data_IF_507012551304
#
_entry.id   IF_507012551304
#
_cell.length_a   1.000
_cell.length_b   1.000
_cell.length_c   1.000
_cell.angle_alpha   90.00
_cell.angle_beta   90.00
_cell.angle_gamma   90.00
#
_symmetry.space_group_name_H-M   'P 1'
#
loop_
_entity.id
_entity.type
_entity.pdbx_description
1 polymer ?
#
# COMPACT_ATOMS: atom_id res chain seq x y z
N UNK A 1 11.27 6.58 -30.28
CA UNK A 1 10.37 5.67 -29.62
C UNK A 1 9.27 5.78 -28.98
N UNK A 2 8.44 6.12 -29.70
CA UNK A 2 6.96 6.68 -29.98
C UNK A 2 6.40 6.95 -28.84
N UNK A 3 6.21 7.67 -27.60
CA UNK A 3 4.76 7.63 -26.37
C UNK A 3 3.56 8.21 -27.12
N UNK A 4 2.65 7.17 -27.24
CA UNK A 4 1.24 7.74 -27.23
C UNK A 4 0.59 8.05 -25.86
N UNK A 5 0.13 9.32 -26.13
CA UNK A 5 -0.59 9.56 -24.79
C UNK A 5 -2.38 8.80 -25.07
N UNK A 6 -2.84 8.80 -23.91
CA UNK A 6 -3.84 8.14 -23.39
C UNK A 6 -5.29 9.23 -23.87
N UNK A 7 -6.38 8.05 -24.72
CA UNK A 7 -7.10 8.76 -25.10
C UNK A 7 -8.21 9.62 -24.51
N UNK A 8 -8.70 11.01 -24.81
CA UNK A 8 -9.26 11.73 -24.32
C UNK A 8 -10.99 11.27 -23.97
N UNK A 9 -11.60 11.46 -22.85
CA UNK A 9 -13.15 11.46 -22.64
C UNK A 9 -13.51 12.18 -22.67
N UNK A 10 -14.41 12.26 -23.09
CA UNK A 10 -15.63 12.92 -23.48
C UNK A 10 -15.92 13.92 -22.45
N UNK A 11 -16.10 15.31 -22.78
CA UNK A 11 -17.05 16.42 -21.45
C UNK A 11 -18.48 16.47 -22.19
N UNK A 12 -19.63 16.43 -21.30
CA UNK A 12 -20.89 16.07 -21.49
C UNK A 12 -21.27 16.80 -19.97
N UNK A 13 -21.42 18.21 -20.42
CA UNK A 13 -22.02 18.94 -19.83
C UNK A 13 -23.60 19.13 -19.07
N UNK A 14 -23.54 18.65 -17.68
CA UNK A 14 -25.22 18.98 -17.86
C UNK A 14 -25.03 20.13 -16.76
N UNK A 15 -26.16 20.92 -17.05
CA UNK A 15 -26.51 22.21 -16.77
C UNK A 15 -27.15 22.08 -15.62
N UNK A 16 -27.07 22.74 -14.56
CA UNK A 16 -27.69 22.84 -13.35
C UNK A 16 -28.49 23.64 -13.28
N UNK A 17 -29.77 23.78 -12.65
CA UNK A 17 -30.79 24.54 -12.82
C UNK A 17 -30.79 25.00 -11.82
N UNK A 18 -31.49 26.36 -11.44
CA UNK A 18 -31.22 27.54 -9.91
C UNK A 18 -33.00 27.15 -9.80
N UNK A 19 -32.75 27.10 -8.51
CA UNK A 19 -34.42 27.65 -7.95
C UNK A 19 -33.84 28.75 -6.88
N UNK A 20 -34.77 29.75 -7.38
CA UNK A 20 -34.68 30.81 -6.27
C UNK A 20 -36.03 31.34 -5.74
N UNK A 21 -36.10 31.87 -4.51
CA UNK A 21 -37.00 32.54 -3.79
C UNK A 21 -38.23 31.46 -2.85
N UNK A 22 -38.66 31.97 -1.47
CA UNK A 22 -39.46 32.83 -1.35
C UNK A 22 -39.01 33.15 0.48
N UNK A 23 -38.50 34.59 0.51
CA UNK A 23 -38.66 35.24 1.80
C UNK A 23 -39.84 35.32 2.86
N UNK A 24 -40.33 35.02 4.14
CA UNK A 24 -41.58 35.57 4.27
C UNK A 24 -41.41 36.28 6.04
N UNK A 25 -41.20 37.87 6.29
CA UNK A 25 -41.13 37.94 7.26
C UNK A 25 -42.58 38.02 8.16
N UNK A 26 -42.21 37.49 9.72
CA UNK A 26 -43.32 38.28 10.42
C UNK A 26 -42.37 39.08 11.94
N UNK A 27 -43.29 39.89 12.14
CA UNK A 27 -43.03 40.38 13.46
C UNK A 27 -43.86 40.13 14.70
N UNK A 28 -42.63 40.27 15.92
CA UNK A 28 -43.48 41.00 17.24
C UNK A 28 -43.97 40.03 18.27
N UNK A 29 -43.07 40.16 19.31
CA UNK A 29 -43.99 40.81 20.24
C UNK A 29 -42.72 40.62 21.95
N UNK A 30 -42.36 41.94 22.54
CA UNK A 30 -41.73 41.81 24.04
C UNK A 30 -42.64 41.35 24.94
N UNK A 31 -41.55 40.20 25.53
CA UNK A 31 -41.73 40.50 27.24
C UNK A 31 -40.96 40.36 28.10
N UNK A 32 -40.80 41.24 28.70
CA UNK A 32 -39.64 41.48 30.06
C UNK A 32 -39.75 39.89 30.94
N UNK A 33 -38.65 39.65 31.36
CA UNK A 33 -38.59 38.62 32.00
C UNK A 33 -37.47 39.17 32.29
N UNK A 34 -36.88 38.77 33.92
CA UNK A 34 -36.04 39.06 34.92
C UNK A 34 -34.60 38.35 34.56
N UNK A 35 -33.58 39.10 34.47
CA UNK A 35 -32.51 38.54 34.81
C UNK A 35 -32.14 37.58 35.97
N UNK A 36 -32.03 36.69 35.71
CA UNK A 36 -31.00 35.62 36.78
C UNK A 36 -29.51 35.12 36.03
N UNK A 37 -28.57 35.86 36.46
CA UNK A 37 -27.05 35.82 36.30
C UNK A 37 -26.65 34.57 36.92
N UNK A 38 -26.52 33.74 35.25
CA UNK A 38 -25.77 32.21 35.26
C UNK A 38 -24.03 32.72 35.09
N UNK A 39 -23.32 32.25 35.76
CA UNK A 39 -22.19 32.59 35.23
C UNK A 39 -22.18 31.89 34.41
N UNK A 40 -20.47 31.94 33.81
CA UNK A 40 -20.17 31.46 32.22
C UNK A 40 -19.78 30.06 32.58
N UNK A 41 -20.80 29.04 32.41
CA UNK A 41 -20.49 27.01 31.86
C UNK A 41 -19.45 27.67 30.52
N UNK A 42 -18.02 27.16 31.13
CA UNK A 42 -16.74 26.87 30.78
C UNK A 42 -17.04 25.45 29.56
N UNK A 43 -17.50 25.62 28.37
CA UNK A 43 -17.64 24.75 27.35
C UNK A 43 -16.35 24.49 27.20
N UNK A 44 -16.20 22.84 28.34
CA UNK A 44 -15.03 22.22 28.18
C UNK A 44 -14.88 21.57 26.42
N UNK A 45 -13.87 22.13 25.24
CA UNK A 45 -13.41 21.83 24.04
C UNK A 45 -13.26 20.18 24.56
N UNK A 46 -13.67 19.31 23.31
CA UNK A 46 -13.18 17.84 23.90
C UNK A 46 -11.34 18.06 23.50
N UNK A 47 -11.02 17.66 24.65
CA UNK A 47 -9.50 17.22 24.42
C UNK A 47 -9.48 16.14 23.21
N UNK A 48 -9.19 16.29 21.96
CA UNK A 48 -8.92 15.60 20.86
C UNK A 48 -7.46 15.11 22.18
N UNK A 49 -8.18 13.43 22.68
CA UNK A 49 -7.15 12.74 23.19
C UNK A 49 -6.69 12.44 22.09
N UNK A 50 -5.29 13.04 21.74
CA UNK A 50 -3.67 12.16 20.57
C UNK A 50 -4.01 10.98 20.30
N UNK A 51 -4.54 10.29 19.49
CA UNK A 51 -4.76 8.61 19.60
C UNK A 51 -3.38 8.15 19.25
N UNK A 52 -2.18 7.68 20.48
CA UNK A 52 -0.99 7.31 20.36
C UNK A 52 -1.28 6.50 19.39
N UNK A 53 -0.31 5.90 18.88
CA UNK A 53 0.43 5.11 17.85
C UNK A 53 0.57 3.74 18.03
N UNK A 54 -0.19 3.05 17.39
CA UNK A 54 0.07 1.64 17.80
C UNK A 54 1.53 0.87 18.28
N UNK A 55 1.21 0.44 19.54
CA UNK A 55 2.74 0.01 20.01
C UNK A 55 2.93 -1.22 19.90
N UNK A 56 3.26 -1.93 18.80
CA UNK A 56 2.92 -3.62 18.21
C UNK A 56 4.65 -4.08 19.53
N UNK A 57 5.84 -3.01 19.90
CA UNK A 57 6.50 -4.01 20.93
C UNK A 57 5.56 -4.38 22.26
N UNK A 58 5.23 -3.77 22.82
CA UNK A 58 4.19 -3.87 23.74
C UNK A 58 3.36 -5.61 23.53
N UNK A 59 3.48 -6.06 22.02
CA UNK A 59 2.84 -7.00 22.66
C UNK A 59 3.26 -8.73 22.04
N UNK A 60 2.64 -9.79 22.32
CA UNK A 60 3.52 -11.12 21.72
C UNK A 60 3.68 -11.13 20.15
N UNK A 61 4.76 -11.42 19.54
CA UNK A 61 4.44 -11.60 18.47
C UNK A 61 3.37 -11.87 17.49
N UNK A 62 2.91 -13.10 17.81
CA UNK A 62 1.77 -13.98 17.48
C UNK A 62 0.70 -13.04 17.11
N UNK A 63 0.78 -12.11 18.08
CA UNK A 63 -0.57 -10.90 18.40
C UNK A 63 -0.30 -9.77 17.60
N UNK A 64 0.59 -9.65 16.93
CA UNK A 64 0.58 -8.06 16.26
C UNK A 64 -0.28 -7.64 14.85
N UNK A 65 -0.39 -9.11 14.18
CA UNK A 65 -0.87 -9.01 12.76
C UNK A 65 -2.53 -8.78 13.26
N UNK A 66 -3.27 -9.11 14.59
CA UNK A 66 -4.89 -8.99 15.00
C UNK A 66 -4.65 -7.88 15.51
N UNK A 67 -3.46 -7.14 16.32
CA UNK A 67 -3.37 -6.00 16.52
C UNK A 67 -3.54 -4.51 15.33
N UNK A 68 -2.80 -5.35 14.36
CA UNK A 68 -2.75 -4.17 13.44
C UNK A 68 -4.25 -4.18 12.76
N UNK A 69 -4.30 -5.24 12.42
CA UNK A 69 -6.20 -5.06 11.82
C UNK A 69 -7.02 -4.68 12.60
N UNK A 70 -7.04 -4.71 13.95
CA UNK A 70 -7.59 -3.70 14.82
C UNK A 70 -7.11 -2.39 14.50
N UNK A 71 -6.27 -2.25 14.38
CA UNK A 71 -6.25 -0.94 14.55
C UNK A 71 -6.23 0.06 13.42
N UNK A 72 -5.92 -1.11 12.22
CA UNK A 72 -7.12 0.16 10.66
C UNK A 72 -8.34 -0.03 10.67
N UNK A 73 -8.96 -0.89 11.85
CA UNK A 73 -10.80 -1.00 12.12
C UNK A 73 -11.64 -2.29 11.37
N UNK A 74 -10.56 -2.73 10.99
CA UNK A 74 -10.93 -4.27 10.53
C UNK A 74 -10.84 -5.52 11.76
N UNK A 75 -11.69 -6.42 11.12
CA UNK A 75 -11.72 -7.68 11.66
C UNK A 75 -10.49 -8.41 11.76
N UNK A 76 -10.34 -9.15 13.08
CA UNK A 76 -9.04 -9.81 13.46
C UNK A 76 -8.64 -11.45 12.96
N UNK A 77 -8.95 -10.96 10.68
CA UNK A 77 -8.82 -11.98 10.39
C UNK A 77 -7.76 -11.59 8.80
N UNK A 78 -7.68 -12.57 8.34
CA UNK A 78 -6.63 -11.95 7.28
C UNK A 78 -7.18 -11.28 6.14
N UNK A 79 -7.10 -9.87 6.16
CA UNK A 79 -7.11 -9.37 5.19
C UNK A 79 -7.52 -9.53 3.95
N UNK A 80 -8.34 -8.86 3.06
CA UNK A 80 -7.98 -9.11 1.43
C UNK A 80 -7.76 -7.65 0.87
N UNK A 81 -6.93 -7.55 0.25
CA UNK A 81 -7.71 -6.22 -0.93
C UNK A 81 -7.28 -6.13 -2.39
N UNK A 82 -7.24 -5.09 -2.88
CA UNK A 82 -7.18 -5.12 -4.53
C UNK A 82 -6.45 -3.60 -4.58
N UNK A 83 -5.33 -3.65 -5.10
CA UNK A 83 -4.18 -2.65 -5.50
C UNK A 83 -4.66 -2.56 -7.67
N UNK A 84 -3.93 -1.36 -7.56
CA UNK A 84 -4.03 -0.72 -9.15
C UNK A 84 -5.51 -1.46 -9.97
N UNK A 85 -6.71 -0.63 -9.12
CA UNK A 85 -7.96 -1.25 -10.10
C UNK A 85 -8.74 0.24 -9.79
N UNK A 86 -9.79 0.75 -10.32
CA UNK A 86 -10.74 1.22 -10.56
C UNK A 86 -11.98 0.96 -9.67
N UNK A 87 -12.54 1.26 -9.00
CA UNK A 87 -13.36 1.44 -8.06
C UNK A 87 -14.77 1.17 -8.43
N UNK A 88 -15.07 1.63 -9.80
CA UNK A 88 -16.36 1.15 -10.41
C UNK A 88 -16.08 -0.19 -11.22
N UNK A 89 -15.15 -0.71 -11.44
CA UNK A 89 -14.97 -2.25 -11.12
C UNK A 89 -15.39 -2.73 -9.79
N UNK A 90 -14.64 -2.35 -9.19
CA UNK A 90 -14.69 -3.01 -7.53
C UNK A 90 -16.30 -3.58 -7.43
N UNK A 91 -16.98 -1.86 -7.34
CA UNK A 91 -18.38 -2.26 -7.42
C UNK A 91 -19.71 -2.81 -7.90
N UNK A 92 -19.16 -2.81 -9.17
CA UNK A 92 -19.83 -3.18 -10.34
C UNK A 92 -20.01 -4.24 -10.22
N UNK A 93 -18.66 -5.53 -9.68
CA UNK A 93 -18.78 -6.86 -9.27
C UNK A 93 -18.73 -7.01 -8.06
N UNK A 94 -19.58 -6.24 -7.00
CA UNK A 94 -19.85 -6.64 -5.54
C UNK A 94 -18.91 -7.25 -4.90
N UNK A 95 -17.77 -7.04 -5.07
CA UNK A 95 -16.73 -7.35 -3.92
C UNK A 95 -16.75 -6.41 -2.61
N UNK A 96 -16.45 -7.20 -1.77
CA UNK A 96 -15.94 -6.23 -0.78
C UNK A 96 -14.32 -6.66 -0.61
N UNK A 97 -13.54 -5.73 -0.15
CA UNK A 97 -12.35 -5.84 -0.02
C UNK A 97 -12.00 -5.18 1.48
N UNK A 98 -10.71 -5.14 2.19
CA UNK A 98 -10.40 -4.73 3.26
C UNK A 98 -9.38 -3.62 3.25
N UNK A 99 -8.76 -3.67 1.86
CA UNK A 99 -7.69 -2.87 1.38
C UNK A 99 -7.78 -2.52 -0.01
N UNK A 100 -7.73 -0.92 -0.19
CA UNK A 100 -7.81 -0.20 -1.62
C UNK A 100 -6.04 0.20 -1.59
N UNK A 101 -5.15 0.01 -2.97
CA UNK A 101 -4.34 -0.10 -3.06
C UNK A 101 -3.75 0.99 -4.48
N UNK A 102 -3.07 2.33 -4.57
CA UNK A 102 -3.06 2.84 -5.79
C UNK A 102 -1.48 2.99 -5.21
N UNK A 103 -0.64 3.74 -6.65
CA UNK A 103 0.36 3.81 -6.68
C UNK A 103 0.81 5.60 -6.22
N UNK A 104 1.84 5.75 -6.15
CA UNK A 104 2.53 7.48 -6.56
C UNK A 104 3.23 7.06 -6.54
N UNK A 105 3.90 7.33 -8.03
CA UNK A 105 5.03 7.19 -8.62
C UNK A 105 5.73 8.84 -9.14
N UNK A 106 6.68 8.91 -9.41
CA UNK A 106 7.40 10.34 -10.26
C UNK A 106 7.93 11.32 -8.51
N UNK A 107 8.81 12.21 -9.32
CA UNK A 107 9.13 13.45 -8.70
C UNK A 107 8.83 14.47 -9.53
N UNK A 108 8.49 15.83 -8.43
CA UNK A 108 8.51 17.09 -9.14
C UNK A 108 7.36 17.05 -10.05
N UNK A 109 7.41 17.75 -11.44
CA UNK A 109 6.02 17.90 -12.25
C UNK A 109 5.33 16.90 -13.19
N UNK A 110 6.45 15.91 -12.99
CA UNK A 110 6.21 14.36 -13.70
C UNK A 110 5.59 13.44 -12.91
N UNK A 111 5.18 13.83 -11.58
CA UNK A 111 4.24 13.23 -10.84
C UNK A 111 3.20 12.94 -10.22
N UNK A 112 2.89 12.22 -9.05
CA UNK A 112 1.24 12.38 -9.13
C UNK A 112 1.20 13.50 -8.34
N UNK A 113 1.59 14.69 -8.27
CA UNK A 113 1.32 15.85 -8.12
C UNK A 113 0.58 16.12 -9.08
N UNK A 114 0.76 16.28 -10.13
CA UNK A 114 0.46 16.42 -11.64
C UNK A 114 -1.26 15.91 -12.40
N UNK A 115 -1.09 14.70 -11.96
CA UNK A 115 -2.18 13.72 -12.07
C UNK A 115 -3.35 14.20 -11.65
N UNK A 116 -3.73 14.82 -11.11
CA UNK A 116 -4.91 15.58 -11.28
C UNK A 116 -5.36 17.20 -10.24
N UNK A 117 -6.10 17.71 -10.44
CA UNK A 117 -6.31 19.54 -10.18
C UNK A 117 -6.51 19.80 -8.79
N UNK A 118 -6.42 20.38 -7.59
CA UNK A 118 -5.21 21.06 -7.58
C UNK A 118 -3.64 19.57 -7.19
N UNK A 119 -2.71 20.75 -7.54
CA UNK A 119 -1.47 19.79 -7.13
C UNK A 119 -1.39 18.31 -6.27
N UNK A 120 -1.19 17.41 -6.06
CA UNK A 120 -1.68 16.20 -5.52
C UNK A 120 -3.47 16.00 -4.86
N UNK A 121 -4.23 16.08 -5.54
CA UNK A 121 -5.23 15.73 -5.33
C UNK A 121 -5.49 14.19 -5.63
N UNK A 122 -4.73 13.85 -6.02
CA UNK A 122 -5.12 12.51 -6.43
C UNK A 122 -4.75 11.73 -4.98
N UNK A 123 -3.89 11.98 -4.12
CA UNK A 123 -4.04 11.21 -2.97
C UNK A 123 -5.19 11.58 -2.23
N UNK A 124 -5.68 12.39 -2.13
CA UNK A 124 -7.21 12.73 -1.19
C UNK A 124 -8.42 11.92 -2.29
N UNK A 125 -8.26 11.71 -3.66
CA UNK A 125 -8.81 11.10 -4.67
C UNK A 125 -9.18 9.03 -4.03
N UNK A 126 -8.03 9.34 -4.15
CA UNK A 126 -7.55 7.99 -3.88
C UNK A 126 -8.37 7.41 -2.16
N UNK A 127 -8.01 8.31 -1.21
CA UNK A 127 -8.50 8.18 -0.04
C UNK A 127 -10.52 8.34 -0.28
N UNK A 128 -11.17 8.78 -0.93
CA UNK A 128 -11.74 8.68 -1.42
C UNK A 128 -12.59 7.48 -2.17
N UNK A 129 -12.11 7.44 -2.77
CA UNK A 129 -12.50 5.94 -3.53
C UNK A 129 -12.60 4.49 -2.59
N UNK A 130 -11.58 4.85 -1.71
CA UNK A 130 -11.40 3.61 -0.52
C UNK A 130 -12.50 3.79 0.23
N UNK A 131 -13.06 4.89 0.55
CA UNK A 131 -13.89 5.07 1.24
C UNK A 131 -15.27 4.95 0.28
N UNK A 132 -15.58 5.10 -0.79
CA UNK A 132 -16.21 4.64 -1.61
C UNK A 132 -16.72 3.00 -1.06
N UNK A 133 -15.39 2.35 -0.87
CA UNK A 133 -15.55 0.67 -1.39
C UNK A 133 -15.37 0.24 -0.01
N UNK A 134 -15.75 1.29 0.70
CA UNK A 134 -15.31 0.98 2.67
C UNK A 134 -13.95 0.13 2.76
N UNK A 135 -13.28 0.35 2.26
CA UNK A 135 -11.71 -0.12 2.46
C UNK A 135 -10.65 1.04 2.74
N UNK A 136 -9.61 0.41 3.56
CA UNK A 136 -8.64 0.95 4.27
C UNK A 136 -7.92 2.07 2.72
N UNK A 137 -7.36 2.49 2.28
CA UNK A 137 -6.67 3.23 1.82
C UNK A 137 -4.95 2.56 1.98
N UNK A 138 -4.22 2.31 0.77
CA UNK A 138 -2.58 1.96 0.90
C UNK A 138 -2.45 2.86 -0.23
N UNK A 139 -1.07 3.16 -0.16
CA UNK A 139 -0.19 3.70 -0.85
C UNK A 139 1.31 3.55 -1.07
N UNK A 140 1.36 3.14 -1.91
CA UNK A 140 2.66 2.68 -2.54
C UNK A 140 3.67 3.44 -3.48
N UNK A 141 4.59 4.20 -2.42
CA UNK A 141 5.41 5.36 -2.54
C UNK A 141 6.37 4.45 -3.07
N UNK A 142 6.24 4.76 -4.86
CA UNK A 142 7.66 4.49 -6.08
C UNK A 142 8.34 5.74 -5.97
N UNK A 143 8.51 6.34 -6.23
CA UNK A 143 9.32 7.55 -6.39
C UNK A 143 11.06 7.52 -6.29
N UNK A 144 11.29 6.58 -5.53
CA UNK A 144 13.08 6.34 -5.95
C UNK A 144 13.26 6.21 -7.53
N UNK A 145 12.43 5.13 -8.00
CA UNK A 145 12.70 4.72 -9.30
C UNK A 145 12.13 5.55 -10.21
N UNK A 146 11.87 7.09 -10.07
CA UNK A 146 11.92 7.96 -11.00
C UNK A 146 12.48 8.11 -12.39
N UNK A 147 13.94 7.98 -12.06
CA UNK A 147 15.12 7.88 -12.91
C UNK A 147 15.27 6.47 -13.47
N UNK A 148 14.36 5.60 -13.53
CA UNK A 148 14.61 4.14 -14.06
C UNK A 148 14.69 3.15 -12.81
N UNK A 149 14.21 2.22 -12.71
CA UNK A 149 14.27 1.06 -12.05
C UNK A 149 15.66 0.68 -11.77
N UNK A 150 16.57 0.14 -10.16
CA UNK A 150 17.84 0.15 -10.26
C UNK A 150 18.61 1.53 -10.05
N UNK A 151 17.99 2.52 -11.01
CA UNK A 151 19.28 3.91 -10.77
C UNK A 151 18.61 4.58 -9.35
N UNK A 152 19.69 4.16 -8.47
CA UNK A 152 19.76 5.17 -7.11
C UNK A 152 20.48 5.92 -7.10
N UNK A 153 20.97 6.80 -7.92
CA UNK A 153 21.78 7.99 -8.40
C UNK A 153 21.32 9.35 -7.62
N UNK A 154 20.18 8.92 -7.57
CA UNK A 154 19.27 10.18 -7.44
C UNK A 154 19.19 10.73 -5.82
N UNK A 155 19.41 9.54 -4.74
CA UNK A 155 19.61 9.64 -3.32
C UNK A 155 20.60 10.54 -2.74
N UNK A 156 21.96 10.95 -3.57
CA UNK A 156 22.52 12.03 -3.30
C UNK A 156 22.97 13.59 -4.12
N UNK A 157 21.75 13.80 -5.36
CA UNK A 157 21.43 14.79 -5.86
C UNK A 157 20.26 15.66 -5.09
N UNK A 158 20.35 16.79 -4.59
CA UNK A 158 19.92 17.61 -3.68
C UNK A 158 18.44 17.93 -4.72
N UNK A 159 18.21 18.02 -6.22
CA UNK A 159 17.17 18.31 -7.45
C UNK A 159 16.68 17.41 -7.38
N UNK A 160 16.66 16.05 -6.70
CA UNK A 160 15.92 15.10 -6.59
C UNK A 160 15.44 14.80 -5.45
N UNK A 161 16.46 14.75 -4.18
CA UNK A 161 15.97 14.78 -3.06
C UNK A 161 15.35 15.78 -2.48
N UNK A 162 15.24 17.09 -2.57
CA UNK A 162 14.70 18.07 -2.62
C UNK A 162 13.19 17.80 -2.72
N UNK A 163 12.99 17.77 -4.01
CA UNK A 163 11.18 17.46 -4.39
C UNK A 163 10.62 16.12 -4.05
N UNK A 164 11.42 14.68 -3.69
CA UNK A 164 11.36 14.08 -3.05
C UNK A 164 10.77 13.98 -1.73
N UNK A 165 11.31 14.81 -0.39
CA UNK A 165 11.30 15.01 0.49
C UNK A 165 9.77 15.73 0.94
N UNK A 166 9.91 17.40 -0.21
CA UNK A 166 8.04 17.71 -0.65
C UNK A 166 6.84 16.96 -0.47
N UNK A 167 7.49 16.23 -1.33
CA UNK A 167 6.24 14.46 -2.11
C UNK A 167 5.76 14.18 -0.54
N UNK A 168 6.58 13.61 -0.26
CA UNK A 168 6.69 12.46 1.51
C UNK A 168 5.87 13.17 2.33
N UNK A 169 6.15 14.64 2.42
CA UNK A 169 5.84 15.34 3.62
C UNK A 169 4.16 15.46 3.49
N UNK A 170 3.81 16.12 2.27
CA UNK A 170 2.61 16.24 1.55
C UNK A 170 1.72 15.45 1.46
N UNK A 171 1.90 13.95 1.37
CA UNK A 171 1.50 12.62 1.36
C UNK A 171 1.08 12.35 3.09
N UNK A 172 1.95 12.49 4.08
CA UNK A 172 1.44 12.54 5.06
C UNK A 172 0.83 13.95 5.92
N UNK A 173 0.71 14.82 5.14
CA UNK A 173 -0.23 15.76 5.66
C UNK A 173 -1.60 15.71 5.29
N UNK A 174 -1.44 15.14 4.34
CA UNK A 174 -3.04 14.58 3.44
C UNK A 174 -3.96 13.44 4.63
N UNK A 175 -3.04 12.29 4.27
CA UNK A 175 -3.12 11.07 5.56
C UNK A 175 -3.49 11.84 7.04
N UNK A 176 -3.14 12.99 7.58
CA UNK A 176 -3.36 13.37 8.83
C UNK A 176 -4.45 14.21 8.74
N UNK A 177 -4.48 14.78 7.53
CA UNK A 177 -6.51 15.41 7.66
C UNK A 177 -6.88 14.19 7.26
N UNK A 178 -6.90 13.35 6.49
CA UNK A 178 -8.02 12.15 6.51
C UNK A 178 -8.37 11.62 7.57
N UNK A 179 -7.29 11.57 8.51
CA UNK A 179 -7.94 11.54 10.00
C UNK A 179 -8.07 9.84 10.44
N UNK A 180 -8.17 8.93 9.18
CA UNK A 180 -8.90 7.28 9.52
C UNK A 180 -7.72 6.98 8.97
N UNK A 181 -8.00 5.68 9.13
CA UNK A 181 -6.46 4.53 9.21
C UNK A 181 -6.29 4.73 7.97
N UNK A 182 -5.02 3.99 7.69
CA UNK A 182 -4.10 4.53 6.15
C UNK A 182 -2.97 3.06 6.35
N UNK A 183 -2.62 2.25 5.33
CA UNK A 183 -1.61 1.86 4.74
C UNK A 183 -0.57 2.95 3.76
N UNK A 184 1.24 2.77 4.33
CA UNK A 184 1.85 3.03 2.96
C UNK A 184 2.70 1.94 3.05
N UNK A 185 3.17 1.44 1.85
CA UNK A 185 4.05 0.91 1.76
C UNK A 185 5.62 1.87 1.04
N UNK A 186 6.71 1.65 1.26
CA UNK A 186 7.65 2.55 0.98
C UNK A 186 8.50 2.38 0.39
N UNK A 187 8.92 2.38 -0.96
CA UNK A 187 9.65 2.43 -1.80
C UNK A 187 9.78 0.86 -2.52
N UNK A 188 9.05 0.05 -2.81
CA UNK A 188 9.76 -1.31 -3.56
C UNK A 188 10.60 -1.10 -4.42
N UNK A 189 11.40 -2.00 -4.64
CA UNK A 189 12.45 -2.10 -5.07
C UNK A 189 13.79 -1.85 -4.56
N UNK A 190 13.53 -0.40 -4.22
CA UNK A 190 15.17 0.76 -3.83
C UNK A 190 15.71 -0.06 -3.09
N UNK A 191 15.09 -0.77 -2.02
CA UNK A 191 15.72 -1.29 -1.03
C UNK A 191 16.67 -2.31 -1.27
N UNK A 192 16.68 -3.07 -2.11
CA UNK A 192 17.67 -4.60 -2.48
C UNK A 192 18.20 -3.36 -3.97
N UNK A 193 18.30 -2.48 -4.38
CA UNK A 193 19.31 -1.83 -5.11
C UNK A 193 20.49 -1.07 -4.63
N UNK A 194 19.93 -0.51 -3.10
CA UNK A 194 20.80 0.10 -2.36
C UNK A 194 21.61 -0.88 -1.68
N UNK A 195 20.89 -1.75 -1.17
CA UNK A 195 21.66 -2.81 -0.56
C UNK A 195 22.82 -3.57 -1.23
N UNK A 196 22.60 -3.89 -2.84
CA UNK A 196 23.31 -3.88 -3.47
C UNK A 196 24.97 -3.37 -3.89
N UNK A 197 24.54 -2.46 -4.15
CA UNK A 197 25.17 -0.95 -3.74
C UNK A 197 26.50 -0.86 -2.93
N UNK A 198 25.59 -1.12 -1.45
CA UNK A 198 26.20 -1.20 0.17
C UNK A 198 25.80 -1.78 0.72
N UNK A 199 26.26 -2.73 0.87
CA UNK A 199 25.30 -4.34 2.07
C UNK A 199 25.64 -3.15 3.86
N UNK A 200 25.45 -2.32 3.87
CA UNK A 200 25.65 -1.27 5.26
C UNK A 200 24.66 -0.42 4.85
N UNK A 201 23.48 -0.33 5.23
CA UNK A 201 22.37 0.87 5.04
C UNK A 201 22.76 2.56 6.01
N UNK A 202 23.65 1.76 6.93
CA UNK A 202 24.33 3.09 7.75
C UNK A 202 25.55 3.78 7.35
N UNK A 203 26.32 3.22 6.04
CA UNK A 203 27.63 3.99 4.98
C UNK A 203 26.78 3.96 3.98
N UNK A 204 25.34 3.86 3.74
CA UNK A 204 25.27 4.48 2.39
C UNK A 204 24.95 5.99 2.17
N UNK A 205 25.61 6.84 1.47
CA UNK A 205 25.29 7.91 1.77
C UNK A 205 24.01 8.42 0.48
N UNK A 206 22.44 9.17 1.95
CA UNK A 206 21.32 9.69 0.81
C UNK A 206 21.70 11.21 1.34
N UNK A 207 21.07 11.91 0.65
CA UNK A 207 20.51 13.18 1.21
C UNK A 207 18.81 13.10 2.56
N UNK A 208 19.32 13.64 3.68
CA UNK A 208 18.45 13.35 4.55
C UNK A 208 18.25 14.98 5.17
N UNK A 209 19.46 15.69 5.75
CA UNK A 209 19.24 16.35 6.54
C UNK A 209 18.78 17.78 5.35
N UNK A 210 19.24 17.70 4.46
CA UNK A 210 18.01 18.70 3.19
C UNK A 210 16.74 18.60 3.53
N UNK A 211 15.92 17.76 4.16
CA UNK A 211 14.73 17.44 5.22
C UNK A 211 14.56 18.28 6.29
N UNK A 212 13.80 19.62 7.01
CA UNK A 212 14.15 20.46 7.93
C UNK A 212 13.65 19.40 8.94
N UNK A 213 12.87 18.47 8.66
CA UNK A 213 11.83 17.79 9.82
C UNK A 213 12.61 16.72 10.25
N UNK A 214 14.31 16.61 9.47
CA UNK A 214 15.26 15.36 10.03
C UNK A 214 16.75 15.72 9.76
N UNK A 215 16.90 17.10 9.67
CA UNK A 215 18.27 17.60 9.96
C UNK A 215 19.24 17.00 11.17
N UNK A 216 18.58 16.71 12.37
CA UNK A 216 19.62 16.00 12.78
C UNK A 216 20.09 14.02 12.44
N UNK A 217 19.22 14.01 11.60
CA UNK A 217 18.90 12.51 11.40
C UNK A 217 20.53 11.90 10.34
N UNK A 218 21.32 11.18 10.08
CA UNK A 218 22.40 11.06 9.19
C UNK A 218 22.20 10.94 7.69
N UNK A 219 22.96 11.88 7.10
CA UNK A 219 22.43 11.32 5.35
C UNK A 219 23.28 10.01 4.70
N UNK A 220 21.94 9.12 4.96
CA UNK A 220 22.36 7.72 4.90
C UNK A 220 21.07 7.08 4.43
N UNK A 221 21.00 5.89 3.93
CA UNK A 221 20.26 5.23 3.21
C UNK A 221 19.01 4.85 4.93
N UNK A 222 19.83 4.28 5.89
CA UNK A 222 19.32 4.25 7.10
C UNK A 222 18.17 5.60 7.58
N UNK A 223 19.36 6.63 7.43
CA UNK A 223 18.70 7.53 7.85
C UNK A 223 17.58 8.38 6.76
N UNK A 224 17.72 7.50 5.79
CA UNK A 224 16.13 8.27 4.46
C UNK A 224 15.13 7.31 5.59
N UNK A 225 15.27 5.65 5.69
CA UNK A 225 14.16 5.04 6.10
C UNK A 225 13.92 5.46 7.30
N UNK A 226 14.85 6.02 9.05
CA UNK A 226 14.17 6.73 9.88
C UNK A 226 13.74 8.34 9.96
N UNK A 227 13.91 8.78 8.64
CA UNK A 227 13.17 10.22 8.14
C UNK A 227 11.99 10.20 7.46
N UNK A 228 11.58 9.05 6.91
CA UNK A 228 9.94 8.78 6.77
C UNK A 228 9.25 7.98 8.03
N UNK A 229 9.57 6.97 8.44
CA UNK A 229 9.28 6.15 9.62
C UNK A 229 8.65 8.22 10.62
N UNK A 230 9.39 8.63 11.04
CA UNK A 230 9.23 10.07 11.57
C UNK A 230 8.16 11.10 11.17
N UNK A 231 8.21 11.59 9.85
CA UNK A 231 7.19 11.82 9.12
C UNK A 231 5.87 11.63 8.78
N UNK A 232 6.25 10.36 8.95
CA UNK A 232 4.30 9.75 9.31
C UNK A 232 4.34 9.60 10.56
N UNK A 233 5.13 9.40 11.76
CA UNK A 233 4.40 9.49 12.88
C UNK A 233 4.33 10.75 13.34
N UNK A 234 4.71 11.92 12.97
CA UNK A 234 4.49 13.31 13.42
C UNK A 234 3.15 13.99 13.07
N UNK A 235 3.36 13.75 11.35
CA UNK A 235 2.11 14.06 10.63
C UNK A 235 0.89 13.50 10.65
N UNK A 236 0.74 11.67 10.50
CA UNK A 236 -0.20 11.22 10.30
C UNK A 236 -0.10 9.84 11.06
N UNK A 237 -0.69 10.12 12.34
CA UNK A 237 -0.34 9.37 13.50
C UNK A 237 -1.26 7.60 13.45
N UNK A 238 -2.15 7.48 12.47
CA UNK A 238 -2.98 7.13 12.73
C UNK A 238 -2.80 6.72 10.82
N UNK A 239 -1.51 6.71 10.33
CA UNK A 239 -0.79 6.19 9.01
C UNK A 239 0.09 5.20 9.37
N UNK A 240 -0.01 3.30 9.19
CA UNK A 240 0.90 2.37 9.49
C UNK A 240 1.81 1.97 8.05
N UNK A 241 3.01 2.31 8.43
CA UNK A 241 3.52 2.19 7.24
C UNK A 241 4.79 1.17 7.20
N UNK A 242 4.89 0.44 6.53
CA UNK A 242 6.06 -0.78 6.05
C UNK A 242 6.68 -0.64 4.88
N UNK A 243 8.00 -1.52 5.01
CA UNK A 243 8.93 -1.49 4.02
C UNK A 243 9.10 -2.76 3.27
N UNK A 244 8.95 -2.87 2.11
CA UNK A 244 9.34 -3.90 1.35
C UNK A 244 10.84 -4.70 0.88
N UNK A 245 11.05 -5.69 1.96
CA UNK A 245 12.74 -6.30 1.18
C UNK A 245 12.09 -6.45 -0.20
N UNK A 246 13.32 -6.19 -1.22
CA UNK A 246 13.41 -6.81 -2.28
C UNK A 246 13.21 -7.99 -2.68
N UNK A 247 14.09 -8.75 -1.63
CA UNK A 247 13.99 -10.46 -2.02
C UNK A 247 14.53 -10.58 -3.05
N UNK A 248 15.49 -10.04 -3.59
CA UNK A 248 16.43 -10.81 -4.36
C UNK A 248 16.97 -11.75 -4.05
N UNK A 249 16.97 -13.01 -5.18
CA UNK A 249 17.60 -14.07 -4.76
C UNK A 249 19.06 -14.30 -4.28
N UNK A 250 19.59 -13.18 -4.92
CA UNK A 250 21.37 -12.83 -4.24
C UNK A 250 21.24 -12.45 -3.22
N UNK A 251 20.40 -11.53 -2.14
CA UNK A 251 20.61 -11.03 -1.22
C UNK A 251 19.69 -11.51 -0.10
N UNK A 252 19.17 -12.39 -0.27
CA UNK A 252 18.28 -13.61 0.61
C UNK A 252 18.96 -14.12 1.55
N UNK A 253 20.12 -14.20 1.64
CA UNK A 253 20.94 -14.96 2.89
C UNK A 253 21.41 -13.79 4.05
N UNK A 254 21.05 -12.27 3.40
CA UNK A 254 22.22 -11.21 4.32
C UNK A 254 20.29 -10.09 4.41
N UNK A 255 19.03 -10.57 3.85
CA UNK A 255 18.53 -9.43 3.44
C UNK A 255 17.52 -8.89 4.98
N UNK A 256 17.16 -9.57 5.68
CA UNK A 256 16.76 -9.59 6.98
C UNK A 256 17.58 -8.38 8.02
N UNK A 257 19.02 -8.99 8.02
CA UNK A 257 19.62 -8.46 8.93
C UNK A 257 19.99 -6.99 8.22
N UNK A 258 20.07 -6.91 7.41
CA UNK A 258 20.15 -5.61 6.10
C UNK A 258 18.80 -4.81 6.24
N UNK A 259 17.61 -4.86 6.43
CA UNK A 259 16.34 -4.29 6.82
C UNK A 259 16.44 -4.07 8.06
N UNK A 260 16.68 -5.01 9.17
CA UNK A 260 17.33 -4.46 10.55
C UNK A 260 17.75 -3.35 11.09
N UNK A 261 19.30 -3.55 10.21
CA UNK A 261 19.84 -2.21 10.23
C UNK A 261 19.31 -0.88 9.82
N UNK A 262 18.70 -1.19 8.72
CA UNK A 262 18.00 -0.20 8.13
C UNK A 262 16.73 0.49 8.66
N UNK A 263 16.31 -0.06 10.01
CA UNK A 263 15.36 0.36 10.95
C UNK A 263 13.65 -0.45 10.41
N UNK A 264 13.53 -1.00 9.62
CA UNK A 264 12.44 -1.76 9.09
C UNK A 264 11.75 -2.38 9.97
N UNK A 265 12.72 -3.10 11.83
CA UNK A 265 12.28 -3.13 12.69
C UNK A 265 10.97 -2.77 13.59
N UNK A 266 11.48 -1.00 12.96
CA UNK A 266 10.47 0.52 13.86
C UNK A 266 9.92 0.73 13.40
N UNK A 267 8.97 -0.37 11.97
CA UNK A 267 7.58 -0.08 11.20
C UNK A 267 6.73 -0.94 11.36
N UNK A 268 5.69 -0.74 11.40
CA UNK A 268 4.02 -1.28 11.64
C UNK A 268 3.79 -2.70 10.78
N UNK A 269 4.35 -2.77 9.61
CA UNK A 269 4.37 -4.33 9.07
C UNK A 269 5.53 -4.50 7.74
N UNK A 270 5.82 -5.12 7.52
CA UNK A 270 6.72 -5.49 6.50
C UNK A 270 5.82 -6.02 5.17
N UNK A 271 6.46 -5.63 4.35
CA UNK A 271 5.77 -5.90 2.58
C UNK A 271 6.12 -6.86 2.16
N UNK A 272 5.28 -8.10 1.71
CA UNK A 272 6.14 -8.88 1.15
C UNK A 272 5.49 -9.05 -0.44
N UNK A 273 6.30 -10.04 -1.18
CA UNK A 273 6.22 -9.86 -2.68
C UNK A 273 6.06 -11.70 -2.69
N UNK A 274 5.43 -11.86 -3.92
CA UNK A 274 5.30 -13.42 -4.19
C UNK A 274 5.99 -13.45 -5.71
N UNK A 275 7.42 -12.57 -5.83
CA UNK A 275 8.03 -12.35 -7.14
C UNK A 275 7.35 -12.77 -8.63
N UNK A 276 8.22 -13.39 -9.15
CA UNK A 276 7.38 -13.75 -10.33
C UNK A 276 5.77 -13.64 -10.68
N UNK A 277 5.83 -12.46 -10.67
CA UNK A 277 4.24 -12.24 -11.26
C UNK A 277 3.55 -13.09 -12.87
N UNK A 278 2.46 -13.21 -13.15
CA UNK A 278 1.83 -13.62 -14.56
C UNK A 278 2.86 -14.90 -15.09
N UNK A 279 2.56 -15.92 -13.90
CA UNK A 279 3.19 -17.59 -14.39
C UNK A 279 3.06 -17.74 -15.79
N UNK A 280 1.91 -17.37 -16.25
CA UNK A 280 1.30 -17.69 -17.57
C UNK A 280 2.13 -17.05 -19.04
N UNK A 281 2.52 -15.46 -18.24
CA UNK A 281 3.18 -15.10 -19.61
C UNK A 281 4.23 -15.70 -19.38
N UNK A 282 5.60 -15.92 -18.13
CA UNK A 282 6.86 -15.78 -18.01
C UNK A 282 6.77 -17.92 -19.10
N UNK A 283 5.78 -18.25 -18.49
CA UNK A 283 5.61 -20.10 -19.74
C UNK A 283 5.43 -19.89 -21.16
N UNK A 284 4.63 -18.92 -21.44
CA UNK A 284 4.62 -18.63 -22.55
C UNK A 284 6.20 -17.56 -23.40
N UNK A 285 6.94 -17.28 -22.51
CA UNK A 285 7.96 -16.49 -22.91
C UNK A 285 7.03 -15.15 -24.03
N UNK A 286 6.61 -14.26 -23.56
CA UNK A 286 6.01 -13.57 -24.23
C UNK A 286 6.73 -11.99 -24.04
N UNK A 287 6.99 -11.53 -25.58
CA UNK A 287 7.49 -10.57 -25.88
C UNK A 287 7.67 -9.73 -24.29
N UNK A 288 7.09 -9.20 -23.78
CA UNK A 288 7.36 -8.08 -22.58
C UNK A 288 8.34 -8.39 -21.80
N UNK A 289 9.13 -7.26 -21.24
CA UNK A 289 10.42 -7.34 -21.03
C UNK A 289 10.16 -8.60 -19.56
N UNK A 290 9.33 -8.34 -18.57
CA UNK A 290 9.31 -8.99 -17.65
C UNK A 290 8.50 -10.52 -17.59
N UNK A 291 8.22 -11.12 -19.10
CA UNK A 291 7.92 -12.13 -18.98
C UNK A 291 8.75 -13.19 -20.22
N UNK A 292 10.07 -12.24 -19.93
CA UNK A 292 10.96 -13.40 -20.99
C UNK A 292 12.46 -13.13 -19.93
N UNK A 293 12.16 -14.46 -19.08
CA UNK A 293 13.30 -14.74 -18.03
C UNK A 293 13.38 -16.45 -18.66
N UNK A 294 14.57 -16.83 -18.16
CA UNK A 294 15.64 -18.08 -18.30
C UNK A 294 14.97 -18.81 -16.74
N UNK A 295 14.78 -20.34 -17.33
CA UNK A 295 14.21 -21.09 -16.25
C UNK A 295 12.91 -21.31 -15.93
N UNK A 296 12.52 -22.14 -15.11
CA UNK A 296 11.07 -22.77 -15.15
C UNK A 296 11.20 -23.67 -13.57
N UNK A 297 10.05 -24.28 -13.08
CA UNK A 297 8.94 -23.63 -13.72
C UNK A 297 8.82 -22.65 -13.04
N UNK A 298 7.49 -21.62 -13.28
CA UNK A 298 7.12 -20.45 -13.32
C UNK A 298 5.31 -20.64 -12.24
N UNK A 299 5.19 -21.66 -12.28
CA UNK A 299 3.40 -22.30 -11.21
C UNK A 299 4.87 -22.80 -9.89
N UNK A 300 4.24 -22.48 -9.04
CA UNK A 300 4.61 -22.82 -7.61
C UNK A 300 3.33 -24.32 -7.61
N UNK A 301 4.59 -25.46 -6.97
CA UNK A 301 3.97 -26.55 -6.55
C UNK A 301 2.90 -26.31 -5.43
N UNK A 302 1.40 -26.30 -5.78
CA UNK A 302 0.34 -26.53 -4.58
C UNK A 302 0.33 -27.65 -3.77
N UNK A 303 0.97 -28.56 -4.09
CA UNK A 303 1.17 -29.84 -3.43
C UNK A 303 2.75 -30.28 -2.13
N UNK A 304 3.51 -28.84 -2.85
CA UNK A 304 4.20 -28.59 -1.81
C UNK A 304 5.26 -29.32 -1.72
N UNK A 305 5.81 -30.22 -2.58
CA UNK A 305 6.97 -31.73 -3.02
C UNK A 305 7.78 -31.53 -3.98
N UNK A 306 7.45 -30.37 -4.88
CA UNK A 306 8.56 -30.39 -5.46
C UNK A 306 9.06 -28.52 -5.65
N UNK A 307 9.81 -27.88 -6.32
CA UNK A 307 10.15 -26.35 -6.02
C UNK A 307 10.32 -25.37 -7.50
N UNK A 308 9.46 -24.43 -7.05
CA UNK A 308 9.09 -23.64 -6.47
C UNK A 308 7.89 -24.36 -6.12
N UNK A 309 7.65 -24.30 -4.35
CA UNK A 309 6.44 -24.17 -3.89
C UNK A 309 5.97 -22.83 -2.89
N UNK A 310 4.52 -23.03 -2.58
CA UNK A 310 4.14 -22.43 -1.43
C UNK A 310 4.71 -22.26 -0.03
N UNK A 311 5.04 -23.87 0.07
CA UNK A 311 5.68 -23.87 1.73
C UNK A 311 7.03 -23.07 1.62
N UNK A 312 8.19 -23.46 0.24
CA UNK A 312 9.09 -22.26 0.77
C UNK A 312 8.99 -20.68 0.79
N UNK A 313 8.08 -20.66 -0.15
CA UNK A 313 7.67 -19.04 0.42
C UNK A 313 7.07 -18.13 1.39
N UNK A 314 6.06 -19.45 2.04
CA UNK A 314 5.97 -19.04 3.47
C UNK A 314 7.08 -18.90 4.43
N UNK A 315 7.82 -20.38 4.06
CA UNK A 315 9.00 -20.55 5.51
C UNK A 315 9.48 -19.24 5.36
N UNK A 316 9.84 -18.91 3.76
CA UNK A 316 11.10 -17.35 3.71
C UNK A 316 10.11 -15.97 4.31
N UNK A 317 8.75 -16.00 3.98
CA UNK A 317 7.97 -15.14 4.69
C UNK A 317 8.33 -14.90 6.13
N UNK A 318 7.90 -16.59 6.70
CA UNK A 318 7.67 -16.52 8.47
C UNK A 318 9.58 -16.02 8.78
N UNK A 319 10.83 -16.29 8.17
CA UNK A 319 11.81 -15.48 8.63
C UNK A 319 11.66 -13.98 8.38
N UNK A 320 11.40 -13.46 7.71
CA UNK A 320 11.18 -11.46 7.60
C UNK A 320 10.13 -11.65 9.29
N UNK A 321 9.18 -12.40 9.29
CA UNK A 321 8.52 -11.82 10.43
C UNK A 321 9.23 -12.13 11.93
N UNK A 322 9.80 -13.39 12.40
CA UNK A 322 10.65 -13.28 13.37
C UNK A 322 11.56 -12.57 12.85
N UNK A 323 12.63 -12.00 11.90
CA UNK A 323 13.52 -11.50 12.01
C UNK A 323 13.22 -9.95 12.34
N UNK A 324 12.59 -9.52 12.06
CA UNK A 324 11.82 -7.77 11.98
C UNK A 324 11.06 -7.36 13.22
N UNK A 325 10.47 -8.94 13.42
CA UNK A 325 8.79 -8.79 14.35
C UNK A 325 8.13 -8.18 14.05
N UNK A 326 7.88 -8.03 12.83
CA UNK A 326 6.91 -7.64 12.58
C UNK A 326 5.32 -8.04 11.59
N UNK A 327 3.98 -7.80 11.50
CA UNK A 327 3.18 -8.65 10.87
C UNK A 327 3.87 -8.41 9.35
N UNK A 328 3.39 -9.32 8.45
CA UNK A 328 3.73 -9.51 7.21
C UNK A 328 2.41 -8.93 5.99
N UNK A 329 2.61 -8.39 4.78
CA UNK A 329 1.57 -7.65 4.01
C UNK A 329 2.36 -8.08 2.81
N UNK A 330 1.38 -9.25 2.01
CA UNK A 330 1.70 -9.46 0.78
C UNK A 330 1.26 -8.46 -0.06
N UNK A 331 1.79 -7.86 -1.15
CA UNK A 331 1.78 -6.71 -2.22
C UNK A 331 2.12 -7.12 -3.12
N UNK A 332 0.77 -6.58 -4.41
CA UNK A 332 1.39 -7.32 -6.15
C UNK A 332 0.90 -8.76 -6.25
N UNK A 333 0.14 -9.48 -5.48
CA UNK A 333 -0.04 -10.50 -5.54
C UNK A 333 -0.95 -10.83 -7.01
N UNK A 334 -0.49 -11.75 -7.83
CA UNK A 334 -1.18 -11.52 -8.90
C UNK A 334 -2.31 -12.06 -9.22
N UNK A 335 -3.49 -11.28 -9.69
CA UNK A 335 -5.01 -12.17 -9.92
C UNK A 335 -4.92 -13.11 -11.03
N UNK A 336 -4.41 -13.23 -11.95
CA UNK A 336 -4.31 -13.85 -12.66
C UNK A 336 -5.94 -14.42 -13.29
N UNK A 337 -5.81 -15.52 -14.26
CA UNK A 337 -6.85 -16.51 -14.69
C UNK A 337 -7.03 -18.09 -13.74
N UNK A 338 -7.81 -18.93 -13.77
CA UNK A 338 -6.99 -19.52 -13.51
C UNK A 338 -6.08 -20.99 -13.85
N UNK A 339 -5.42 -21.22 -12.94
CA UNK A 339 -4.35 -22.10 -13.77
C UNK A 339 -4.37 -23.36 -14.47
N UNK A 340 -5.04 -23.76 -14.87
CA UNK A 340 -6.06 -24.51 -15.47
C UNK A 340 -6.87 -24.19 -17.31
N UNK A 341 -6.78 -22.58 -16.94
CA UNK A 341 -6.89 -22.15 -18.20
C UNK A 341 -5.64 -22.33 -19.49
N UNK A 342 -6.36 -22.63 -20.78
CA UNK A 342 -5.62 -22.53 -21.59
C UNK A 342 -3.93 -21.85 -21.71
N UNK A 343 -2.51 -21.88 -21.95
CA UNK A 343 -1.61 -20.81 -21.72
C UNK A 343 -1.07 -20.45 -23.22
N UNK A 344 -0.60 -18.80 -23.10
CA UNK A 344 0.02 -18.61 -24.46
C UNK A 344 -0.23 -17.32 -25.10
N UNK A 345 -1.01 -16.70 -24.66
CA UNK A 345 -1.81 -15.67 -24.81
C UNK A 345 -2.53 -14.74 -23.37
N UNK A 346 -2.50 -13.40 -23.44
CA UNK A 346 -3.75 -13.16 -22.46
C UNK A 346 -4.57 -13.47 -22.38
N UNK A 347 -5.81 -13.32 -21.37
CA UNK A 347 -5.03 -12.90 -19.88
C UNK A 347 -4.29 -13.76 -19.52
N UNK A 348 -3.30 -13.91 -18.43
CA UNK A 348 -2.34 -14.72 -17.71
C UNK A 348 -2.95 -15.90 -16.97
N UNK A 349 -2.40 -16.89 -16.58
CA UNK A 349 -2.86 -18.03 -15.58
C UNK A 349 -1.90 -17.24 -14.34
N UNK A 350 -2.27 -17.79 -13.51
CA UNK A 350 -1.41 -17.79 -11.97
C UNK A 350 -2.50 -18.37 -10.78
N UNK A 351 -1.65 -19.02 -10.15
CA UNK A 351 -2.38 -20.00 -9.08
C UNK A 351 -2.24 -19.18 -7.74
N UNK A 352 -1.63 -17.85 -7.50
CA UNK A 352 -1.75 -17.79 -5.97
C UNK A 352 -2.71 -17.36 -5.52
N UNK A 353 -3.30 -16.74 -6.51
CA UNK A 353 -4.70 -16.12 -6.21
C UNK A 353 -5.62 -17.54 -5.47
N UNK A 354 -5.33 -18.46 -6.06
CA UNK A 354 -5.98 -20.04 -5.35
C UNK A 354 -5.35 -20.51 -4.16
N UNK A 355 -4.09 -20.22 -4.22
CA UNK A 355 -3.38 -21.29 -2.74
C UNK A 355 -3.72 -20.41 -1.98
N UNK A 356 -3.56 -19.00 -1.68
CA UNK A 356 -3.71 -18.16 -0.52
C UNK A 356 -5.38 -18.04 0.08
N UNK A 357 -6.27 -17.92 -0.90
CA UNK A 357 -7.65 -17.75 -0.74
C UNK A 357 -8.05 -19.15 0.07
N UNK A 358 -7.59 -20.15 -0.47
CA UNK A 358 -7.61 -21.46 -0.10
C UNK A 358 -7.33 -21.69 1.38
N UNK A 359 -5.63 -21.63 1.24
CA UNK A 359 -5.21 -21.79 2.76
C UNK A 359 -4.56 -20.56 3.62
N UNK A 360 -5.50 -19.44 3.62
CA UNK A 360 -5.45 -18.26 4.60
C UNK A 360 -4.96 -18.64 5.50
N UNK A 361 -5.39 -19.55 6.73
CA UNK A 361 -4.56 -19.95 7.56
C UNK A 361 -2.83 -20.38 7.61
N UNK A 362 -2.50 -20.59 6.55
CA UNK A 362 -1.21 -20.62 6.52
C UNK A 362 -0.37 -19.56 5.95
N UNK A 363 -0.80 -18.56 5.68
CA UNK A 363 -0.55 -17.13 5.50
C UNK A 363 -0.35 -16.42 7.49
N UNK A 364 -1.63 -16.47 7.92
CA UNK A 364 -1.71 -16.01 9.22
C UNK A 364 -0.65 -17.27 10.06
N UNK A 365 -0.19 -17.83 10.09
CA UNK A 365 0.52 -18.89 10.62
C UNK A 365 1.98 -18.16 10.17
N UNK A 366 2.07 -18.09 8.87
CA UNK A 366 3.37 -17.16 8.69
C UNK A 366 3.61 -15.71 9.24
N UNK A 367 2.70 -15.05 9.82
CA UNK A 367 2.58 -13.84 10.65
C UNK A 367 2.03 -12.65 9.49
N UNK A 368 1.17 -13.15 8.72
CA UNK A 368 0.36 -12.28 7.51
C UNK A 368 -0.91 -11.75 8.54
N UNK A 369 -1.15 -10.33 7.65
CA UNK A 369 -1.95 -9.28 8.56
C UNK A 369 -3.10 -9.47 7.23
N UNK A 370 -2.49 -9.53 5.83
CA UNK A 370 -3.27 -9.55 5.08
C UNK A 370 -2.52 -9.75 3.52
N UNK A 371 -3.65 -9.65 2.32
CA UNK A 371 -3.07 -9.84 0.66
C UNK A 371 -3.19 -9.28 0.10
N UNK A 372 -2.67 -8.20 -0.59
CA UNK A 372 -3.60 -6.80 -1.15
C UNK A 372 -3.23 -8.11 -3.18
N UNK A 373 -4.06 -7.96 -3.80
CA UNK A 373 -4.28 -8.59 -5.05
C UNK A 373 -4.01 -7.97 -6.30
N UNK A 374 -3.49 -7.80 -7.38
CA UNK A 374 -3.13 -6.55 -8.28
C UNK A 374 -2.97 -7.47 -9.54
N UNK A 375 -3.65 -6.38 -10.50
CA UNK A 375 -3.37 -6.62 -12.18
C UNK A 375 -1.56 -7.25 -12.17
N UNK A 376 -1.80 -7.77 -13.33
CA UNK A 376 -1.12 -8.25 -13.85
C UNK A 376 -0.03 -7.81 -15.17
N UNK A 377 1.13 -8.21 -15.95
CA UNK A 377 1.76 -7.48 -16.95
C UNK A 377 1.07 -6.75 -17.68
N UNK A 378 1.21 -5.36 -17.68
CA UNK A 378 0.54 -4.28 -18.53
C UNK A 378 -0.99 -4.64 -18.56
N UNK A 379 -1.59 -4.92 -17.06
CA UNK A 379 -2.83 -5.02 -16.96
C UNK A 379 -3.54 -5.93 -17.93
N UNK A 380 -3.24 -7.25 -18.36
CA UNK A 380 -3.29 -8.12 -18.97
C UNK A 380 -4.65 -8.49 -18.73
N UNK A 381 -4.04 -9.33 -17.32
CA UNK A 381 -5.18 -10.20 -16.03
C UNK A 381 -5.38 -9.14 -15.08
N UNK A 382 -6.68 -8.65 -14.76
CA UNK A 382 -7.19 -7.72 -14.06
C UNK A 382 -8.56 -8.28 -13.38
N UNK A 383 -9.49 -7.67 -12.52
CA UNK A 383 -10.76 -7.63 -12.04
C UNK A 383 -11.53 -8.41 -13.54
N UNK A 384 -11.42 -7.78 -14.13
CA UNK A 384 -12.62 -8.02 -15.61
C UNK A 384 -12.12 -9.11 -16.34
N UNK A 385 -10.69 -9.75 -16.74
CA UNK A 385 -10.30 -9.93 -17.28
C UNK A 385 -9.72 -11.80 -17.01
N UNK A 386 -9.74 -11.93 -15.65
CA UNK A 386 -9.52 -13.17 -14.37
C UNK A 386 -10.12 -14.38 -14.36
N UNK A 387 -11.40 -14.20 -15.35
CA UNK A 387 -12.32 -15.22 -15.45
C UNK A 387 -13.12 -15.33 -14.46
N UNK A 388 -13.19 -14.17 -13.41
CA UNK A 388 -14.23 -14.37 -12.27
C UNK A 388 -13.58 -14.92 -10.71
N UNK A 389 -12.07 -15.65 -11.22
CA UNK A 389 -11.84 -16.27 -9.98
C UNK A 389 -11.18 -15.47 -8.84
N UNK A 390 -11.10 -13.93 -8.76
CA UNK A 390 -11.16 -13.49 -7.59
C UNK A 390 -12.14 -13.28 -7.29
N UNK A 391 -13.15 -12.81 -7.46
CA UNK A 391 -15.00 -13.14 -7.13
C UNK A 391 -15.06 -14.02 -6.66
N UNK A 392 -15.06 -15.04 -7.21
CA UNK A 392 -15.50 -16.37 -6.51
C UNK A 392 -14.72 -16.82 -5.53
N UNK A 393 -13.30 -16.85 -5.46
CA UNK A 393 -12.40 -17.36 -4.19
C UNK A 393 -12.93 -16.39 -3.25
N UNK A 394 -12.79 -14.63 -2.91
CA UNK A 394 -13.11 -13.56 -2.06
C UNK A 394 -13.86 -14.26 -1.49
N UNK A 395 -15.04 -14.20 -2.15
CA UNK A 395 -16.50 -14.39 -1.59
C UNK A 395 -16.42 -15.66 -0.79
N UNK A 396 -15.78 -16.92 -1.27
CA UNK A 396 -15.39 -18.27 -0.16
C UNK A 396 -14.87 -18.00 0.35
N UNK A 397 -13.84 -17.38 0.66
CA UNK A 397 -12.83 -16.98 2.06
C UNK A 397 -13.62 -16.17 3.13
N UNK A 398 -14.36 -14.97 2.34
CA UNK A 398 -15.10 -14.20 3.47
C UNK A 398 -16.55 -14.86 4.02
N UNK A 399 -16.78 -15.68 3.64
CA UNK A 399 -17.83 -16.96 4.39
C UNK A 399 -16.86 -18.12 5.32
N UNK A 400 -15.85 -18.00 5.64
CA UNK A 400 -15.30 -18.40 6.60
C UNK A 400 -13.83 -18.50 6.59
N UNK A 401 -13.55 -16.99 7.17
CA UNK A 401 -12.56 -16.28 7.17
C UNK A 401 -11.09 -16.75 8.01
N UNK A 402 -9.94 -16.64 7.83
CA UNK A 402 -9.50 -17.38 8.90
C UNK A 402 -8.79 -16.35 10.01
N UNK A 403 -9.17 -16.80 11.21
CA UNK A 403 -9.11 -15.84 12.47
C UNK A 403 -7.43 -15.56 12.34
N UNK A 404 -6.96 -14.39 12.99
CA UNK A 404 -5.64 -14.15 13.58
C UNK A 404 -5.77 -14.12 15.21
N UNK A 405 -4.73 -14.33 15.87
CA UNK A 405 -4.57 -14.30 17.33
C UNK A 405 -4.23 -12.81 17.69
#
# INVERSE_FOLDING_TARGET
MERTPPSSLNRRCIAVRAWRHLALALLGLCMMGTALSAGPKSKAEPQQQATRHLDLDSLPLNQRAGALARALGRPRQLLIGVGSTDTGTVLGQGLTVDIYQQYLNGIGKDSWLSWNSPAGAYADIVMQHADMVEAVPMFTVYQMAARGDGRIDGITDPAFMGPYWQQVRLLFEKLGRYGKPALVNLEPDFWGYAQRAEPDPQKHPALVRINPDCAELPDTVAGVAACMLRTARLLAPRTYVGFPPSMFQDLLPTDVAYMKRLGADKADFVVMQTQDRDAGCMEAQSRAAACVRNGGPWYWDESNTTSPNFAQHLALARRYFEGLQRPLLWWQTPLGVPAAAPTGAPPWRDNRVRYFLSHPEQLVAAGGVGVVFSPGERSQTNLRTDGGQFKALSKAYLAKPAPMP
#
